data_IF_995910624771
#
_entry.id   IF_995910624771
#
_cell.length_a   1.000
_cell.length_b   1.000
_cell.length_c   1.000
_cell.angle_alpha   90.00
_cell.angle_beta   90.00
_cell.angle_gamma   90.00
#
_symmetry.space_group_name_H-M   'P 1'
#
loop_
_entity.id
_entity.type
_entity.pdbx_description
1 polymer ?
#
# COMPACT_ATOMS: atom_id res chain seq x y z
N UNK A 1 -15.38 -11.17 0.59
CA UNK A 1 -14.08 -10.38 0.94
C UNK A 1 -14.15 -9.17 -0.91
N UNK A 2 -13.51 -8.15 -0.82
CA UNK A 2 -13.14 -7.31 -1.98
C UNK A 2 -12.06 -7.31 -1.71
N UNK A 3 -11.23 -7.56 -2.85
CA UNK A 3 -9.96 -7.19 -3.63
C UNK A 3 -9.77 -5.71 -3.75
N UNK A 4 -9.08 -5.71 -3.00
CA UNK A 4 -8.24 -3.95 -2.54
C UNK A 4 -7.26 -4.04 -3.64
N UNK A 5 -6.91 -3.26 -4.57
CA UNK A 5 -5.66 -2.70 -5.75
C UNK A 5 -5.27 -1.60 -5.00
N UNK A 6 -4.06 -1.95 -4.27
CA UNK A 6 -3.34 -1.17 -3.59
C UNK A 6 -1.96 -0.35 -4.27
N UNK A 7 -1.99 0.89 -4.67
CA UNK A 7 -0.63 0.94 -4.89
C UNK A 7 -0.03 2.00 -4.07
N UNK A 8 1.43 1.88 -4.26
CA UNK A 8 1.95 2.41 -3.17
C UNK A 8 3.16 3.30 -4.02
N UNK A 9 2.74 4.75 -3.76
CA UNK A 9 3.84 5.77 -4.24
C UNK A 9 4.79 6.03 -3.22
N UNK A 10 6.07 5.02 -3.86
CA UNK A 10 6.99 5.15 -3.11
C UNK A 10 8.34 6.84 -2.73
N UNK A 11 8.20 6.71 -2.02
CA UNK A 11 9.18 7.99 -1.30
C UNK A 11 9.66 8.93 -2.42
N UNK A 12 10.03 10.46 -2.08
CA UNK A 12 11.11 10.81 -3.11
C UNK A 12 12.19 10.39 -3.68
N UNK A 13 12.84 9.31 -3.05
CA UNK A 13 13.72 8.50 -3.20
C UNK A 13 13.96 7.33 -3.78
N UNK A 14 12.60 6.80 -4.43
CA UNK A 14 12.42 5.96 -5.38
C UNK A 14 11.42 6.18 -6.39
N UNK A 15 12.57 5.75 -7.76
CA UNK A 15 12.44 6.20 -8.86
C UNK A 15 11.08 5.25 -9.34
N UNK A 16 10.40 4.33 -8.54
CA UNK A 16 9.57 3.58 -9.15
C UNK A 16 8.30 3.35 -8.19
N UNK A 17 6.99 3.54 -8.78
CA UNK A 17 6.07 3.05 -7.78
C UNK A 17 5.84 1.64 -7.40
N UNK A 18 5.61 1.53 -6.11
CA UNK A 18 5.22 -0.36 -5.55
C UNK A 18 3.86 -0.57 -5.68
N UNK A 19 3.72 -1.64 -6.73
CA UNK A 19 2.08 -1.94 -6.50
C UNK A 19 1.82 -3.34 -5.45
N UNK A 20 1.08 -3.44 -4.35
CA UNK A 20 0.81 -4.54 -4.37
C UNK A 20 -0.74 -4.46 -3.56
N UNK A 21 -0.94 -6.78 -4.10
CA UNK A 21 -2.40 -7.00 -4.10
C UNK A 21 -2.72 -6.95 -2.46
N UNK A 22 -3.95 -6.53 -1.98
CA UNK A 22 -4.11 -6.89 -0.74
C UNK A 22 -5.68 -6.83 -0.78
N UNK A 23 -5.86 -8.49 -0.05
CA UNK A 23 -6.41 -8.85 0.48
C UNK A 23 -7.21 -8.32 1.45
N UNK A 24 -8.29 -7.17 1.87
CA UNK A 24 -9.10 -6.85 3.10
C UNK A 24 -10.83 -6.35 3.01
N UNK A 25 -10.86 -6.86 3.79
CA UNK A 25 -12.32 -6.79 4.72
C UNK A 25 -12.58 -5.29 4.12
N UNK A 26 -12.15 -4.08 4.17
CA UNK A 26 -12.33 -3.08 4.07
C UNK A 26 -11.21 -1.90 3.56
N UNK A 27 -11.63 -0.80 3.25
CA UNK A 27 -10.43 0.17 2.56
C UNK A 27 -9.34 0.72 3.95
N UNK A 28 -9.49 0.89 5.10
CA UNK A 28 -9.39 1.16 6.38
C UNK A 28 -7.99 0.11 6.46
N UNK A 29 -8.46 -1.22 6.57
CA UNK A 29 -8.11 -2.28 6.52
C UNK A 29 -7.04 -2.57 5.31
N UNK A 30 -6.89 -2.62 4.40
CA UNK A 30 -6.08 -2.20 3.39
C UNK A 30 -5.42 -1.34 3.60
N UNK A 31 -5.28 -0.20 3.86
CA UNK A 31 -4.80 0.77 4.30
C UNK A 31 -3.02 0.58 5.61
N UNK A 32 -4.11 -0.26 6.47
CA UNK A 32 -3.61 -0.83 7.61
C UNK A 32 -2.14 -1.87 7.39
N UNK A 33 -2.24 -2.81 6.21
CA UNK A 33 -1.67 -3.88 5.92
C UNK A 33 -0.96 -3.63 5.34
N UNK A 34 -1.03 -2.44 4.00
CA UNK A 34 -0.39 -1.84 3.19
C UNK A 34 0.58 -1.11 4.17
N UNK A 35 0.89 -0.61 5.29
CA UNK A 35 1.55 0.52 5.81
C UNK A 35 2.67 -0.44 6.50
N UNK A 36 2.13 -1.95 6.99
CA UNK A 36 2.87 -2.57 8.07
C UNK A 36 3.89 -3.46 7.08
N UNK A 37 3.13 -3.46 5.77
CA UNK A 37 4.40 -4.55 4.60
C UNK A 37 5.48 -3.46 4.35
N UNK A 38 4.92 -1.98 4.12
CA UNK A 38 6.19 -1.00 3.89
C UNK A 38 6.78 -0.86 4.71
N UNK A 39 6.39 -0.49 5.92
CA UNK A 39 7.16 -0.59 7.31
C UNK A 39 8.39 -1.41 7.26
N UNK A 40 7.95 -3.21 7.12
CA UNK A 40 8.57 -3.92 7.25
C UNK A 40 9.87 -3.91 6.46
N UNK A 41 9.60 -3.24 5.11
CA UNK A 41 10.31 -3.62 3.91
C UNK A 41 11.44 -2.47 3.98
N UNK A 42 11.49 -1.37 4.49
CA UNK A 42 11.76 0.12 4.55
C UNK A 42 11.41 1.00 5.41
N UNK A 43 11.76 0.46 7.13
CA UNK A 43 11.86 1.22 7.90
C UNK A 43 11.91 2.13 7.91
N UNK A 44 12.72 2.96 7.95
CA UNK A 44 13.23 4.58 7.55
C UNK A 44 12.76 5.12 6.53
N UNK A 45 12.06 5.11 6.04
CA UNK A 45 11.30 5.21 4.09
C UNK A 45 10.32 6.11 4.65
N UNK A 46 9.26 7.28 4.20
CA UNK A 46 8.43 8.07 3.99
C UNK A 46 7.84 7.30 2.95
N UNK A 47 6.25 7.07 3.33
CA UNK A 47 5.54 6.40 2.33
C UNK A 47 4.30 7.30 1.74
N UNK A 48 3.55 7.22 0.28
CA UNK A 48 2.55 7.61 0.32
C UNK A 48 1.22 6.48 0.15
N UNK A 49 0.00 6.28 0.65
CA UNK A 49 -0.25 4.60 0.36
C UNK A 49 -1.55 5.55 -0.64
N UNK A 50 -1.27 4.56 -1.69
CA UNK A 50 -3.04 5.12 -2.60
C UNK A 50 -3.36 3.72 -2.81
N UNK A 51 -5.01 3.96 -2.23
CA UNK A 51 -6.05 2.82 -2.46
C UNK A 51 -6.95 3.12 -3.71
N UNK A 52 -6.78 1.80 -4.48
CA UNK A 52 -7.87 1.92 -5.39
C UNK A 52 -8.92 0.47 -5.30
N UNK A 53 -10.36 0.43 -5.21
CA UNK A 53 -11.03 -0.24 -4.89
C UNK A 53 -11.88 -0.73 -6.68
N UNK A 54 -11.72 -2.01 -6.78
CA UNK A 54 -11.45 -2.54 -8.02
C UNK A 54 -13.23 -3.18 -7.72
N UNK A 55 -14.17 -2.31 -8.41
CA UNK A 55 -15.64 -2.36 -8.81
C UNK A 55 -15.86 -3.83 -8.91
#
# INVERSE_FOLDING_TARGET
MKNFKVTYVVSPYFDIPCQCNINAISESESQKNAQQELDRRYPEQKFSIITISEN
#
